data_IF_814873631118
#
_entry.id   IF_814873631118
#
_cell.length_a   1.000
_cell.length_b   1.000
_cell.length_c   1.000
_cell.angle_alpha   90.00
_cell.angle_beta   90.00
_cell.angle_gamma   90.00
#
_symmetry.space_group_name_H-M   'P 1'
#
loop_
_entity.id
_entity.type
_entity.pdbx_description
1 polymer ?
#
# COMPACT_ATOMS: atom_id res chain seq x y z
N UNK A 1 1.89 -1.81 27.29
CA UNK A 1 3.22 -2.43 25.85
C UNK A 1 3.16 -0.31 25.92
N UNK A 2 1.75 -0.05 25.22
CA UNK A 2 1.57 1.70 25.02
C UNK A 2 1.67 2.46 26.09
N UNK A 3 1.87 2.14 27.67
CA UNK A 3 2.38 2.91 28.71
C UNK A 3 4.06 3.07 28.82
N UNK A 4 4.77 1.77 28.35
CA UNK A 4 6.05 1.46 28.52
C UNK A 4 6.68 2.77 27.43
N UNK A 5 6.30 2.50 25.88
CA UNK A 5 6.26 3.56 24.92
C UNK A 5 6.01 4.81 24.67
N UNK A 6 5.14 5.44 25.63
CA UNK A 6 4.76 6.70 26.24
C UNK A 6 6.16 7.39 27.36
N UNK A 7 6.34 6.54 28.10
CA UNK A 7 7.19 6.89 29.14
C UNK A 7 8.55 6.78 28.48
N UNK A 8 8.72 6.07 27.57
CA UNK A 8 10.02 5.98 26.33
C UNK A 8 10.07 7.34 25.69
N UNK A 9 9.16 7.56 25.04
CA UNK A 9 8.88 9.32 24.74
C UNK A 9 8.89 10.40 25.55
N UNK A 10 8.72 10.26 26.61
CA UNK A 10 8.30 11.21 27.37
C UNK A 10 9.94 11.58 28.34
N UNK A 11 10.60 10.42 28.29
CA UNK A 11 11.84 10.74 28.42
C UNK A 11 13.15 11.21 27.55
N UNK A 12 12.62 11.05 26.24
CA UNK A 12 13.49 11.42 25.16
C UNK A 12 13.03 12.97 24.63
N UNK A 13 11.80 13.37 25.08
CA UNK A 13 11.47 14.70 24.64
C UNK A 13 9.92 14.73 25.42
N UNK A 14 9.66 15.46 26.37
CA UNK A 14 8.67 15.54 27.25
C UNK A 14 7.70 16.08 26.95
N UNK A 15 7.66 17.46 25.91
CA UNK A 15 6.72 17.76 24.95
C UNK A 15 5.69 16.69 24.16
N UNK A 16 6.39 15.64 23.71
CA UNK A 16 6.00 14.50 22.85
C UNK A 16 4.96 13.78 23.27
N UNK A 17 5.41 13.41 24.92
CA UNK A 17 4.50 12.26 25.56
C UNK A 17 2.61 12.98 25.84
N UNK A 18 2.60 13.93 24.98
CA UNK A 18 0.88 14.31 25.31
C UNK A 18 0.76 14.52 23.69
N UNK A 19 1.59 14.26 22.93
CA UNK A 19 1.31 14.86 21.55
C UNK A 19 0.45 13.88 20.74
N UNK A 20 -0.21 14.17 19.51
CA UNK A 20 -0.87 13.62 18.59
C UNK A 20 -0.40 12.30 17.91
N UNK A 21 -0.85 11.00 17.59
CA UNK A 21 -0.15 9.57 17.72
C UNK A 21 -1.20 9.24 16.70
N UNK A 22 -0.59 8.97 15.25
CA UNK A 22 -1.18 7.72 14.28
C UNK A 22 -0.54 6.35 14.66
N UNK A 23 -1.87 5.63 14.22
CA UNK A 23 -1.30 4.11 14.76
C UNK A 23 -1.47 3.98 13.10
N UNK A 24 0.38 3.52 12.55
CA UNK A 24 0.00 2.98 11.29
C UNK A 24 -0.22 1.10 11.71
N UNK A 25 -0.06 0.66 10.58
CA UNK A 25 -0.32 -0.80 9.69
C UNK A 25 0.50 -1.42 10.52
N UNK A 26 0.35 -2.75 11.16
CA UNK A 26 1.06 -3.93 11.22
C UNK A 26 1.08 -4.88 10.46
N UNK A 27 2.82 -5.53 10.19
CA UNK A 27 2.58 -6.44 9.64
C UNK A 27 3.33 -7.76 10.42
N UNK A 28 3.59 -8.49 9.75
CA UNK A 28 4.42 -9.39 10.33
C UNK A 28 5.83 -9.32 9.54
N UNK A 29 6.94 -9.62 10.13
CA UNK A 29 8.46 -9.99 9.95
C UNK A 29 8.54 -10.07 8.52
N UNK A 30 9.26 -9.53 7.82
CA UNK A 30 9.55 -9.74 6.19
C UNK A 30 8.43 -9.88 5.36
N UNK A 31 7.36 -9.60 5.51
CA UNK A 31 5.79 -9.43 5.11
C UNK A 31 5.61 -7.85 4.98
N UNK A 32 5.24 -7.55 3.58
CA UNK A 32 5.00 -5.99 2.80
C UNK A 32 3.72 -5.87 3.30
N UNK A 33 2.35 -6.55 3.25
CA UNK A 33 0.96 -6.37 3.81
C UNK A 33 0.84 -6.83 5.30
N UNK A 34 -0.26 -6.76 5.59
CA UNK A 34 -0.93 -7.29 6.99
C UNK A 34 -1.65 -8.33 6.65
N UNK A 35 -1.95 -8.78 7.63
CA UNK A 35 -2.23 -10.27 7.65
C UNK A 35 -3.63 -10.04 9.02
N UNK A 36 -4.48 -11.13 8.96
CA UNK A 36 -5.56 -11.03 9.93
C UNK A 36 -4.89 -10.27 11.43
N UNK A 37 -4.60 -11.16 11.33
CA UNK A 37 -3.50 -10.45 12.63
C UNK A 37 -2.85 -9.07 13.06
N UNK A 38 -2.26 -8.88 11.92
CA UNK A 38 -1.34 -7.52 11.86
C UNK A 38 -2.74 -6.57 11.99
N UNK A 39 -4.03 -6.26 10.99
CA UNK A 39 -4.93 -5.90 11.27
C UNK A 39 -5.52 -5.93 12.53
N UNK A 40 -5.92 -6.44 13.25
CA UNK A 40 -6.52 -6.94 14.94
C UNK A 40 -5.49 -6.05 16.03
N UNK A 41 -4.06 -6.71 15.66
CA UNK A 41 -3.54 -5.60 16.38
C UNK A 41 -3.21 -3.67 16.27
N UNK A 42 -3.41 -3.39 15.00
CA UNK A 42 -3.88 -2.15 14.34
C UNK A 42 -4.60 -1.47 15.23
N UNK A 43 -6.40 -2.26 15.15
CA UNK A 43 -7.50 -2.07 16.03
C UNK A 43 -7.62 -1.80 17.08
N UNK A 44 -6.67 -2.68 17.51
CA UNK A 44 -6.66 -2.44 19.31
C UNK A 44 -5.39 -1.96 19.80
N UNK A 45 -4.61 -1.40 19.02
CA UNK A 45 -3.59 -0.59 19.54
C UNK A 45 -3.95 1.37 19.15
N UNK A 46 -4.61 1.19 18.00
CA UNK A 46 -5.81 2.18 17.86
C UNK A 46 -6.53 2.93 19.20
N UNK A 47 -7.32 1.67 19.04
CA UNK A 47 -8.55 1.73 20.36
C UNK A 47 -7.86 2.07 21.83
N UNK A 48 -7.02 1.50 22.41
CA UNK A 48 -6.07 1.97 23.35
C UNK A 48 -5.59 3.39 23.39
N UNK A 49 -5.18 3.92 22.56
CA UNK A 49 -4.60 4.95 21.94
C UNK A 49 -4.95 6.28 22.33
N UNK A 50 -6.61 5.96 21.66
CA UNK A 50 -8.06 6.48 21.50
C UNK A 50 -8.75 6.47 23.09
N UNK A 51 -8.19 5.55 23.75
CA UNK A 51 -9.34 5.50 25.01
C UNK A 51 -8.73 5.39 26.16
N UNK A 52 -7.55 5.23 26.00
CA UNK A 52 -6.55 5.63 27.18
C UNK A 52 -5.84 7.23 27.67
N UNK A 53 -6.14 7.85 26.64
CA UNK A 53 -5.32 9.05 26.63
C UNK A 53 -3.87 9.19 26.72
N UNK A 54 -3.22 8.31 25.96
CA UNK A 54 -1.87 8.10 26.15
C UNK A 54 -1.53 8.89 25.09
N UNK A 55 -2.01 9.34 24.15
CA UNK A 55 -1.59 10.23 22.87
C UNK A 55 -3.05 10.49 22.70
N UNK A 56 -2.60 11.82 21.57
CA UNK A 56 -4.20 12.38 21.24
C UNK A 56 -4.52 11.70 20.08
N UNK A 57 -5.50 11.71 19.78
CA UNK A 57 -5.92 11.14 18.85
C UNK A 57 -5.66 12.59 17.35
N UNK A 58 -5.48 12.03 16.42
CA UNK A 58 -5.39 13.28 15.04
C UNK A 58 -6.45 13.81 14.81
N UNK A 59 -6.25 15.36 14.22
CA UNK A 59 -7.52 16.17 13.98
C UNK A 59 -8.51 15.26 12.82
N UNK A 60 -9.08 14.92 12.93
CA UNK A 60 -10.21 14.49 11.95
C UNK A 60 -9.43 12.47 12.25
N UNK A 61 -10.56 12.15 12.24
CA UNK A 61 -10.58 10.90 11.93
C UNK A 61 -9.75 10.03 10.83
N UNK A 62 -8.43 9.43 11.51
CA UNK A 62 -8.15 7.91 10.76
C UNK A 62 -8.62 7.17 9.71
N UNK A 63 -10.18 7.64 9.94
CA UNK A 63 -10.94 6.67 8.87
C UNK A 63 -11.54 7.69 7.61
N UNK A 64 -11.19 8.64 7.85
CA UNK A 64 -11.33 9.44 6.76
C UNK A 64 -10.37 9.24 5.52
N UNK A 65 -9.15 9.17 6.16
CA UNK A 65 -7.91 8.48 5.14
C UNK A 65 -7.14 9.58 4.45
N UNK A 66 -6.74 9.47 3.74
CA UNK A 66 -5.91 10.72 2.81
C UNK A 66 -6.46 11.28 1.81
N UNK A 67 -5.77 12.37 1.62
CA UNK A 67 -6.19 13.33 -0.09
C UNK A 67 -5.01 13.26 -0.80
N UNK A 68 -5.29 13.19 -2.11
CA UNK A 68 -4.46 13.39 -3.33
C UNK A 68 -3.12 14.27 -2.91
N UNK A 69 -3.85 15.33 -2.28
CA UNK A 69 -2.95 16.34 -1.78
C UNK A 69 -1.82 16.10 -0.66
N UNK A 70 -2.08 15.27 0.20
CA UNK A 70 -1.33 15.01 1.03
C UNK A 70 -0.37 14.25 0.85
N UNK A 71 -0.87 13.21 -0.10
CA UNK A 71 -0.13 12.39 -0.98
C UNK A 71 0.89 12.99 -1.73
N UNK A 72 0.95 14.00 -2.13
CA UNK A 72 1.79 14.70 -3.39
C UNK A 72 2.71 15.50 -2.47
N UNK A 73 2.68 15.59 -1.13
CA UNK A 73 3.72 16.18 -0.08
C UNK A 73 5.23 15.34 0.24
N UNK A 74 4.56 13.65 0.02
CA UNK A 74 5.38 12.63 0.59
C UNK A 74 5.93 12.24 -0.87
N UNK A 75 7.19 11.69 -0.68
CA UNK A 75 8.05 11.00 -1.55
C UNK A 75 7.52 9.40 -1.49
N UNK A 76 7.48 8.91 -0.44
CA UNK A 76 6.95 7.51 -0.45
C UNK A 76 5.65 7.58 0.98
N UNK A 77 4.30 7.70 0.56
CA UNK A 77 3.28 7.07 1.31
C UNK A 77 3.12 6.45 1.55
N UNK A 78 3.75 4.52 1.23
CA UNK A 78 3.89 3.54 2.59
C UNK A 78 5.18 3.31 3.58
N UNK A 79 6.11 4.07 3.32
CA UNK A 79 6.98 4.61 4.23
C UNK A 79 6.00 5.08 5.91
N UNK A 80 6.71 4.06 6.84
CA UNK A 80 6.27 4.57 8.48
C UNK A 80 6.44 6.02 8.55
N UNK A 81 7.14 6.20 7.88
CA UNK A 81 8.21 7.56 8.34
C UNK A 81 7.29 9.09 7.85
N UNK A 82 6.24 8.93 6.85
CA UNK A 82 5.47 9.56 5.97
C UNK A 82 4.07 9.56 6.81
N UNK A 83 4.19 8.61 7.70
CA UNK A 83 2.33 8.55 8.07
C UNK A 83 1.98 10.14 9.20
N UNK A 84 3.28 10.29 10.26
CA UNK A 84 3.05 11.57 10.84
C UNK A 84 2.97 12.61 9.83
N UNK A 85 2.91 12.87 8.63
CA UNK A 85 3.05 13.94 7.55
C UNK A 85 2.02 14.10 7.20
N UNK A 86 1.51 12.88 6.54
CA UNK A 86 0.25 12.21 5.72
C UNK A 86 -0.81 12.84 6.81
N UNK A 87 -0.91 12.20 8.12
CA UNK A 87 -2.25 12.72 8.99
C UNK A 87 -2.09 13.86 10.24
N UNK A 88 -1.20 14.40 9.57
CA UNK A 88 -0.49 15.80 10.47
C UNK A 88 -0.40 15.78 11.97
N UNK A 89 0.22 14.87 12.44
CA UNK A 89 0.36 14.09 13.61
C UNK A 89 1.95 14.41 14.26
N UNK A 90 2.34 14.60 15.67
CA UNK A 90 3.61 14.54 15.74
C UNK A 90 4.47 13.27 16.16
N UNK A 91 3.39 12.37 16.11
CA UNK A 91 4.11 10.69 16.40
C UNK A 91 3.27 10.38 15.28
N UNK A 92 4.38 8.91 14.84
CA UNK A 92 3.49 7.39 14.00
C UNK A 92 3.98 6.56 15.00
N UNK A 93 2.68 5.69 15.36
CA UNK A 93 2.89 4.34 16.07
C UNK A 93 2.85 2.89 15.09
N UNK A 94 4.04 2.56 14.61
CA UNK A 94 3.74 1.35 13.61
C UNK A 94 4.16 0.12 14.44
N UNK A 95 3.82 -0.92 13.74
CA UNK A 95 4.24 -1.82 14.60
C UNK A 95 4.34 -3.55 14.03
N UNK A 96 5.28 -4.02 14.30
CA UNK A 96 5.92 -5.31 13.46
C UNK A 96 5.52 -6.35 14.65
N UNK A 97 5.45 -7.35 14.05
CA UNK A 97 5.03 -9.10 14.84
C UNK A 97 5.91 -10.32 14.33
N UNK A 98 6.00 -11.25 14.89
CA UNK A 98 6.74 -12.20 14.51
C UNK A 98 6.10 -13.47 15.61
N UNK A 99 4.86 -14.69 14.96
CA UNK A 99 4.18 -15.36 15.19
C UNK A 99 5.27 -16.67 15.65
N UNK A 100 5.48 -17.21 16.82
CA UNK A 100 5.81 -18.36 17.33
C UNK A 100 4.84 -19.29 17.89
N UNK A 101 4.90 -20.52 17.94
CA UNK A 101 4.40 -21.72 18.42
C UNK A 101 3.57 -20.99 19.29
N UNK A 102 3.55 -20.73 20.72
CA UNK A 102 2.96 -20.83 21.57
C UNK A 102 2.62 -18.76 21.70
N UNK A 103 3.26 -18.45 21.05
CA UNK A 103 3.94 -16.74 21.74
C UNK A 103 3.58 -16.12 20.12
N UNK A 104 3.05 -14.32 20.47
CA UNK A 104 3.44 -13.52 19.16
C UNK A 104 4.31 -12.49 19.79
N UNK A 105 5.84 -12.64 19.15
CA UNK A 105 6.40 -11.22 19.57
C UNK A 105 6.17 -9.88 18.73
N UNK A 106 5.49 -9.12 19.82
CA UNK A 106 4.51 -7.85 18.96
C UNK A 106 6.02 -6.65 19.03
N UNK A 107 6.47 -5.80 18.37
CA UNK A 107 7.54 -4.65 18.63
C UNK A 107 6.21 -3.40 17.80
N UNK A 108 6.52 -2.54 18.85
CA UNK A 108 6.13 -1.51 18.68
C UNK A 108 6.73 -0.41 18.32
N UNK A 109 6.75 0.79 16.94
CA UNK A 109 7.53 1.50 17.30
C UNK A 109 6.99 2.95 17.18
N UNK A 110 7.98 3.79 17.76
CA UNK A 110 7.16 5.29 17.91
C UNK A 110 8.16 6.15 17.03
N UNK A 111 7.47 6.67 15.55
CA UNK A 111 8.77 7.95 15.15
C UNK A 111 8.35 9.14 15.27
N UNK A 112 8.89 9.86 15.13
CA UNK A 112 8.27 11.81 15.31
C UNK A 112 8.10 11.88 13.30
N UNK A 113 7.86 13.04 13.41
CA UNK A 113 7.12 14.22 12.04
C UNK A 113 8.17 13.84 11.37
N UNK A 114 9.82 13.96 12.00
CA UNK A 114 11.23 13.44 10.56
C UNK A 114 11.60 12.10 10.28
N UNK A 115 10.43 10.89 10.90
CA UNK A 115 10.91 9.50 10.88
C UNK A 115 12.09 9.31 11.97
N UNK A 116 12.22 10.05 12.58
CA UNK A 116 13.13 9.40 13.77
C UNK A 116 12.51 8.54 14.79
N UNK A 117 13.21 7.69 15.26
CA UNK A 117 12.73 6.65 16.13
C UNK A 117 12.93 7.25 17.65
N UNK A 118 12.14 7.13 17.90
CA UNK A 118 11.85 8.13 19.79
C UNK A 118 11.20 6.41 20.59
N UNK A 119 10.86 5.92 20.28
CA UNK A 119 10.99 4.78 21.28
C UNK A 119 10.64 3.33 20.22
N UNK A 120 11.00 2.25 20.83
CA UNK A 120 10.53 1.05 20.73
C UNK A 120 10.45 0.08 21.80
N UNK A 121 9.51 -0.60 21.58
CA UNK A 121 8.66 -1.54 22.89
C UNK A 121 8.69 -3.02 22.31
N UNK A 122 8.98 -3.77 22.73
CA UNK A 122 9.11 -5.30 22.17
C UNK A 122 8.25 -5.82 23.47
N UNK A 123 7.39 -7.15 23.37
CA UNK A 123 6.34 -7.71 24.21
C UNK A 123 5.86 -9.15 23.87
N UNK A 124 6.13 -10.10 24.28
CA UNK A 124 5.37 -11.32 23.65
C UNK A 124 3.89 -11.64 24.16
N UNK A 125 3.06 -11.46 23.64
CA UNK A 125 1.59 -12.15 23.69
C UNK A 125 1.45 -13.76 23.83
N UNK A 126 0.91 -14.27 24.67
CA UNK A 126 0.18 -15.86 24.78
C UNK A 126 -0.65 -15.43 23.13
N UNK A 127 -0.27 -16.75 22.66
CA UNK A 127 -1.01 -17.08 21.51
C UNK A 127 -2.48 -17.19 21.81
N UNK A 128 -2.63 -17.71 23.23
CA UNK A 128 -4.29 -18.17 24.06
C UNK A 128 -5.13 -16.74 24.06
N UNK A 129 -4.25 -15.49 23.83
CA UNK A 129 -4.90 -14.09 24.26
C UNK A 129 -5.42 -13.87 22.99
N UNK A 130 -4.95 -14.57 22.06
CA UNK A 130 -5.40 -13.75 20.57
C UNK A 130 -6.56 -14.37 19.97
N UNK A 131 -7.70 -14.46 19.60
CA UNK A 131 -8.25 -15.05 18.66
C UNK A 131 -8.06 -16.04 17.79
N UNK A 132 -8.21 -16.81 17.48
CA UNK A 132 -7.94 -18.04 16.87
C UNK A 132 -8.21 -17.66 15.00
N UNK A 133 -9.95 -16.97 14.86
CA UNK A 133 -9.73 -16.53 13.62
C UNK A 133 -8.75 -15.85 12.95
N UNK A 134 -8.41 -15.31 13.91
CA UNK A 134 -6.85 -14.15 13.60
C UNK A 134 -5.62 -14.60 13.38
N UNK A 135 -5.45 -15.82 13.54
CA UNK A 135 -4.19 -16.46 13.74
C UNK A 135 -3.72 -17.24 12.65
N UNK A 136 -4.55 -17.21 11.24
CA UNK A 136 -4.41 -17.80 10.05
C UNK A 136 -4.03 -16.53 8.88
N UNK A 137 -2.78 -17.03 8.39
CA UNK A 137 -2.52 -16.21 7.43
C UNK A 137 -3.67 -16.00 6.46
N UNK A 138 -3.80 -14.89 5.54
CA UNK A 138 -4.77 -14.81 4.05
C UNK A 138 -4.55 -16.33 3.82
N UNK A 139 -5.90 -16.99 2.61
CA UNK A 139 -5.64 -17.88 2.46
C UNK A 139 -4.92 -18.20 1.04
N UNK A 140 -4.88 -16.85 0.39
CA UNK A 140 -3.81 -16.63 -0.97
C UNK A 140 -2.70 -16.12 -0.47
N UNK A 141 -1.91 -16.41 0.62
CA UNK A 141 -0.78 -15.31 1.15
C UNK A 141 0.38 -15.57 -0.11
N UNK A 142 0.79 -17.23 0.00
CA UNK A 142 1.69 -17.91 -1.11
C UNK A 142 1.18 -17.35 -2.21
N UNK A 143 0.85 -17.06 -2.79
CA UNK A 143 0.55 -16.59 -4.09
C UNK A 143 0.27 -15.88 -4.27
N UNK A 144 -0.05 -14.84 -3.43
CA UNK A 144 0.58 -12.99 -3.36
C UNK A 144 1.91 -13.08 -3.62
N UNK A 145 2.42 -13.43 -2.77
CA UNK A 145 4.02 -13.63 -2.47
C UNK A 145 4.50 -14.16 -4.21
N UNK A 146 3.84 -15.20 -4.27
CA UNK A 146 4.38 -15.56 -5.63
C UNK A 146 4.52 -14.36 -7.47
N UNK A 147 3.34 -13.93 -6.80
CA UNK A 147 2.94 -12.80 -7.84
C UNK A 147 4.11 -11.86 -7.41
N UNK A 148 4.58 -11.51 -6.56
CA UNK A 148 5.15 -10.11 -6.33
C UNK A 148 6.50 -10.30 -6.47
N UNK A 149 6.80 -11.68 -6.32
CA UNK A 149 8.59 -12.61 -6.84
C UNK A 149 8.51 -11.92 -8.30
N UNK A 150 7.38 -12.43 -9.25
CA UNK A 150 7.27 -12.61 -10.59
C UNK A 150 7.56 -10.84 -11.16
N UNK A 151 6.85 -10.19 -10.37
CA UNK A 151 6.93 -8.71 -10.86
C UNK A 151 8.47 -8.56 -10.63
N UNK A 152 8.99 -8.81 -9.36
CA UNK A 152 10.25 -8.15 -8.69
C UNK A 152 11.44 -8.76 -10.01
N UNK A 153 10.84 -9.73 -10.78
CA UNK A 153 12.21 -10.24 -11.50
C UNK A 153 12.02 -9.33 -13.22
N UNK A 154 11.22 -8.74 -13.33
CA UNK A 154 10.93 -8.24 -14.48
C UNK A 154 11.94 -7.03 -14.75
N UNK A 155 12.51 -6.45 -13.65
CA UNK A 155 13.12 -5.33 -13.90
C UNK A 155 12.86 -4.77 -12.45
N UNK A 156 13.46 -3.23 -12.16
CA UNK A 156 13.23 -2.74 -10.90
C UNK A 156 12.33 -1.78 -10.52
N UNK A 157 11.08 -1.69 -9.48
CA UNK A 157 10.13 -0.63 -9.35
C UNK A 157 10.78 0.51 -9.90
N UNK A 158 12.02 1.24 -9.75
CA UNK A 158 13.05 2.31 -9.81
C UNK A 158 13.60 2.20 -11.31
N UNK A 159 13.69 2.76 -12.52
CA UNK A 159 15.18 3.06 -13.33
C UNK A 159 15.92 4.63 -12.77
N UNK A 160 17.17 4.28 -12.24
CA UNK A 160 17.39 5.89 -12.22
C UNK A 160 16.64 6.74 -11.37
N UNK A 161 16.51 8.00 -11.73
CA UNK A 161 14.98 8.58 -11.39
C UNK A 161 13.95 8.35 -11.35
N UNK A 162 13.47 7.59 -12.44
CA UNK A 162 12.38 7.10 -12.80
C UNK A 162 11.52 5.91 -11.94
N UNK A 163 10.48 6.12 -11.03
CA UNK A 163 9.49 5.67 -10.30
C UNK A 163 8.28 5.55 -10.67
N UNK A 164 7.05 4.93 -10.02
CA UNK A 164 5.68 5.41 -10.03
C UNK A 164 5.80 4.87 -7.94
N UNK A 165 4.89 5.26 -7.69
CA UNK A 165 4.26 5.26 -6.61
C UNK A 165 3.18 5.20 -6.37
N UNK A 166 2.31 4.32 -5.99
CA UNK A 166 0.98 3.85 -5.76
C UNK A 166 0.99 3.46 -3.83
N UNK A 167 -0.54 4.55 -3.76
CA UNK A 167 -0.85 3.57 -2.30
C UNK A 167 -2.32 3.55 -2.12
N UNK A 168 -3.08 3.63 -0.76
CA UNK A 168 -4.53 3.72 -0.67
C UNK A 168 -4.36 5.11 -0.05
N UNK A 169 -6.20 5.19 0.14
CA UNK A 169 -6.37 6.24 0.91
C UNK A 169 -6.57 5.39 2.58
N UNK A 170 -5.06 4.54 2.84
CA UNK A 170 -5.07 4.07 4.02
C UNK A 170 -3.05 3.96 4.21
N UNK A 171 -2.55 5.13 3.39
CA UNK A 171 -1.37 5.05 3.51
C UNK A 171 -0.28 4.24 4.72
N UNK A 172 0.78 3.53 4.23
CA UNK A 172 1.45 2.75 4.94
C UNK A 172 1.66 1.79 4.04
N UNK A 173 2.75 0.31 4.17
CA UNK A 173 2.71 -0.76 4.14
C UNK A 173 1.91 -1.58 4.71
N UNK A 174 0.64 -3.20 4.01
CA UNK A 174 -0.15 -3.87 5.06
C UNK A 174 -1.37 -2.68 5.06
N UNK A 175 -1.81 -2.30 4.61
CA UNK A 175 -3.11 -1.37 4.36
C UNK A 175 -4.51 -2.55 4.73
N UNK A 176 -5.48 -2.50 5.61
CA UNK A 176 -6.74 -3.48 5.60
C UNK A 176 -7.85 -2.85 5.50
N UNK A 177 -8.55 -3.12 4.68
CA UNK A 177 -10.09 -2.70 4.29
C UNK A 177 -10.86 -3.72 5.15
N UNK A 178 -12.20 -3.41 5.15
CA UNK A 178 -13.52 -4.30 6.07
C UNK A 178 -14.40 -4.00 4.88
N UNK A 179 -15.34 -4.94 4.55
CA UNK A 179 -16.64 -5.25 3.65
C UNK A 179 -17.26 -3.87 3.40
N UNK A 180 -17.41 -3.15 2.66
CA UNK A 180 -18.10 -1.92 2.30
C UNK A 180 -17.28 -0.58 2.32
N UNK A 181 -16.20 -0.66 3.25
CA UNK A 181 -15.11 0.47 3.07
C UNK A 181 -15.03 0.63 1.38
N UNK A 182 -14.54 2.37 1.16
CA UNK A 182 -14.27 3.02 -0.09
C UNK A 182 -12.49 2.73 -0.29
N UNK A 183 -12.27 2.14 -1.38
CA UNK A 183 -10.85 2.27 -1.59
C UNK A 183 -10.47 3.36 -2.45
N UNK A 184 -9.74 4.01 -2.48
CA UNK A 184 -9.22 4.98 -3.72
C UNK A 184 -7.44 4.97 -3.25
N UNK A 185 -7.23 4.76 -4.87
CA UNK A 185 -5.36 5.02 -5.50
C UNK A 185 -5.40 6.28 -5.38
N UNK A 186 -4.18 6.19 -4.72
CA UNK A 186 -3.19 7.57 -5.43
C UNK A 186 -1.89 7.36 -5.95
N UNK A 187 -1.60 7.67 -7.35
CA UNK A 187 -0.27 7.38 -8.39
C UNK A 187 0.24 8.90 -8.50
N UNK A 188 1.51 8.52 -8.14
CA UNK A 188 2.70 9.53 -8.50
C UNK A 188 3.66 8.90 -9.40
N UNK A 189 3.94 9.88 -10.79
CA UNK A 189 4.66 9.17 -11.28
C UNK A 189 5.89 10.47 -11.12
N UNK A 190 7.18 9.60 -11.58
CA UNK A 190 8.61 11.19 -11.59
C UNK A 190 9.03 11.43 -13.09
N UNK A 191 8.14 9.99 -14.30
CA UNK A 191 8.35 10.24 -15.44
C UNK A 191 7.15 11.06 -15.85
N UNK A 192 6.88 11.24 -17.40
CA UNK A 192 5.47 11.26 -18.37
C UNK A 192 5.56 9.92 -19.03
N UNK A 193 4.12 9.76 -19.30
CA UNK A 193 4.61 8.48 -19.77
C UNK A 193 2.68 7.89 -19.92
N UNK A 194 2.40 6.88 -19.91
CA UNK A 194 0.91 6.43 -19.99
C UNK A 194 0.94 4.99 -18.86
N UNK A 195 -0.20 5.86 -17.79
CA UNK A 195 -0.12 4.88 -16.39
C UNK A 195 -1.07 3.91 -17.00
N UNK A 196 -1.21 2.69 -16.51
CA UNK A 196 -2.07 1.37 -16.20
C UNK A 196 -2.00 1.29 -15.03
N UNK A 197 -3.91 0.77 -14.19
CA UNK A 197 -3.63 -0.06 -13.70
C UNK A 197 -3.86 -1.30 -13.43
N UNK A 198 -3.53 -2.52 -12.89
CA UNK A 198 -3.61 -3.42 -12.43
C UNK A 198 -3.95 -4.28 -11.41
N UNK A 199 -5.47 -4.29 -11.30
CA UNK A 199 -5.92 -5.13 -9.55
C UNK A 199 -5.99 -6.65 -9.86
N UNK A 200 -5.83 -6.99 -9.04
CA UNK A 200 -5.47 -8.77 -8.59
C UNK A 200 -6.71 -8.92 -7.45
N UNK A 201 -7.26 -9.58 -7.65
CA UNK A 201 -8.03 -9.79 -6.55
C UNK A 201 -7.55 -11.40 -5.68
N UNK A 202 -8.62 -11.82 -4.81
CA UNK A 202 -8.06 -12.70 -3.56
C UNK A 202 -8.33 -13.79 -4.32
N UNK A 203 -9.00 -14.43 -5.63
CA UNK A 203 -9.12 -15.66 -6.44
C UNK A 203 -8.42 -15.29 -7.51
N UNK A 204 -7.15 -14.41 -7.82
CA UNK A 204 -6.22 -14.36 -9.16
C UNK A 204 -7.24 -13.80 -10.26
N UNK A 205 -8.65 -12.91 -9.98
CA UNK A 205 -8.72 -12.57 -11.20
C UNK A 205 -7.87 -11.17 -11.28
N UNK A 206 -7.34 -10.87 -12.76
CA UNK A 206 -6.57 -9.69 -12.76
C UNK A 206 -7.14 -8.75 -13.87
N UNK A 207 -7.88 -7.46 -13.39
CA UNK A 207 -8.42 -6.66 -14.37
C UNK A 207 -7.74 -5.46 -14.38
N UNK A 208 -7.49 -4.66 -15.22
CA UNK A 208 -7.64 -3.56 -15.71
C UNK A 208 -8.47 -2.29 -15.08
N UNK A 209 -7.98 -2.06 -14.08
CA UNK A 209 -8.91 -0.72 -13.39
C UNK A 209 -8.99 0.52 -14.37
N UNK A 210 -7.56 0.85 -14.72
CA UNK A 210 -7.23 1.57 -15.35
C UNK A 210 -6.55 1.59 -16.08
N UNK A 211 -6.78 2.82 -17.62
CA UNK A 211 -7.61 2.90 -18.36
C UNK A 211 -9.22 2.53 -17.82
N UNK A 212 -10.41 3.26 -17.93
CA UNK A 212 -11.65 2.25 -17.67
C UNK A 212 -12.30 3.30 -18.65
N UNK A 213 -13.82 2.80 -18.79
CA UNK A 213 -15.15 3.45 -19.69
C UNK A 213 -15.61 4.83 -19.00
N UNK A 214 -14.86 4.85 -17.95
CA UNK A 214 -15.34 6.06 -17.37
C UNK A 214 -14.20 7.20 -17.33
N UNK A 215 -13.01 6.45 -17.36
CA UNK A 215 -11.50 7.48 -17.09
C UNK A 215 -10.95 6.80 -18.67
N UNK A 216 -10.48 7.42 -19.82
CA UNK A 216 -9.86 6.57 -21.13
C UNK A 216 -8.55 7.33 -21.13
N UNK A 217 -8.22 8.80 -20.77
CA UNK A 217 -6.87 9.18 -21.23
C UNK A 217 -6.37 8.49 -20.05
N UNK A 218 -4.49 7.49 -20.42
CA UNK A 218 -3.66 6.95 -20.16
C UNK A 218 -2.40 8.13 -19.59
N UNK A 219 -2.52 9.24 -19.93
CA UNK A 219 -1.31 10.14 -20.18
C UNK A 219 -1.18 10.37 -18.91
N UNK A 220 -0.27 10.19 -18.22
CA UNK A 220 0.20 10.97 -16.56
C UNK A 220 1.70 12.03 -17.38
N UNK A 221 1.54 13.05 -16.59
CA UNK A 221 2.21 14.01 -16.27
C UNK A 221 3.60 13.63 -14.81
N UNK A 222 4.63 13.52 -15.05
CA UNK A 222 5.99 13.60 -13.86
C UNK A 222 5.34 14.75 -12.67
N UNK A 223 5.79 14.00 -11.31
CA UNK A 223 5.23 14.70 -9.95
C UNK A 223 3.79 15.04 -9.72
N UNK A 224 3.29 14.71 -10.80
CA UNK A 224 1.54 15.06 -10.50
C UNK A 224 0.89 13.93 -9.83
N UNK A 225 0.59 13.66 -8.54
CA UNK A 225 -0.52 12.84 -7.87
C UNK A 225 -1.78 12.65 -8.78
N UNK A 226 -2.09 11.67 -8.82
CA UNK A 226 -3.45 11.18 -9.24
C UNK A 226 -4.42 10.00 -8.29
N UNK A 227 -5.79 10.38 -8.10
CA UNK A 227 -6.82 9.79 -7.75
C UNK A 227 -7.68 9.37 -8.43
N UNK A 228 -7.88 8.07 -7.75
CA UNK A 228 -8.58 7.00 -8.36
C UNK A 228 -9.67 6.27 -7.68
N UNK A 229 -10.64 6.35 -8.02
CA UNK A 229 -11.87 7.45 -9.16
C UNK A 229 -11.01 8.68 -8.87
N UNK A 230 -10.95 9.52 -9.82
CA UNK A 230 -11.08 11.36 -9.51
C UNK A 230 -12.45 11.19 -8.73
N UNK A 231 -11.92 13.15 -8.07
CA UNK A 231 -12.77 13.12 -7.12
C UNK A 231 -14.56 13.64 -7.79
N UNK A 232 -15.54 13.26 -7.53
CA UNK A 232 -16.25 13.44 -8.17
C UNK A 232 -17.20 12.71 -9.37
N UNK A 233 -16.38 11.44 -9.31
CA UNK A 233 -16.62 9.86 -10.34
C UNK A 233 -18.36 9.83 -10.14
N UNK A 234 -18.75 9.14 -11.33
CA UNK A 234 -19.95 8.43 -11.19
C UNK A 234 -19.30 7.35 -10.64
N UNK A 235 -18.52 6.48 -9.97
CA UNK A 235 -18.40 5.15 -9.10
C UNK A 235 -17.27 5.54 -8.08
N UNK A 236 -16.82 4.54 -7.91
CA UNK A 236 -16.27 4.03 -6.50
C UNK A 236 -15.89 3.11 -6.39
N UNK A 237 -14.11 2.44 -5.87
CA UNK A 237 -13.97 1.21 -5.54
C UNK A 237 -13.69 0.41 -4.22
N UNK A 238 -14.60 -0.39 -3.67
CA UNK A 238 -15.63 -0.45 -2.62
C UNK A 238 -14.90 -2.19 -1.63
N UNK A 239 -14.48 -2.36 -1.26
CA UNK A 239 -13.91 -3.69 -0.55
C UNK A 239 -15.06 -4.61 -0.33
N UNK A 240 -14.96 -5.59 -1.51
CA UNK A 240 -16.15 -6.97 -1.51
C UNK A 240 -15.15 -8.19 -1.53
N UNK A 241 -16.51 -8.99 -1.21
CA UNK A 241 -15.48 -10.81 -1.98
C UNK A 241 -15.20 -10.73 -2.92
N UNK A 242 -14.46 -11.52 -3.04
CA UNK A 242 -13.89 -12.62 -2.17
C UNK A 242 -12.28 -12.05 -1.12
N UNK A 243 -13.15 -12.27 0.35
CA UNK A 243 -12.05 -11.59 1.06
C UNK A 243 -10.62 -12.19 1.08
N UNK A 244 -9.31 -11.47 1.12
CA UNK A 244 -7.74 -11.50 1.06
C UNK A 244 -7.04 -11.07 0.84
N UNK A 245 -5.89 -11.03 0.40
CA UNK A 245 -5.38 -9.63 -0.22
C UNK A 245 -5.46 -9.52 -1.99
N UNK A 246 -5.82 -8.44 -1.91
CA UNK A 246 -5.68 -7.93 -3.20
C UNK A 246 -4.14 -7.15 -3.58
N UNK A 247 -3.87 -7.34 -4.95
CA UNK A 247 -2.66 -6.13 -5.33
C UNK A 247 -3.31 -5.65 -6.28
N UNK A 248 -3.11 -4.14 -6.28
CA UNK A 248 -2.94 -3.07 -7.66
C UNK A 248 -1.65 -2.49 -7.89
N UNK A 249 -1.24 -3.13 -9.08
CA UNK A 249 -0.05 -2.73 -9.54
C UNK A 249 -0.28 -1.48 -10.72
N UNK A 250 0.49 -0.70 -10.45
CA UNK A 250 0.74 0.91 -11.50
C UNK A 250 2.01 0.37 -12.16
N UNK A 251 1.47 0.67 -13.66
CA UNK A 251 2.51 0.54 -14.60
C UNK A 251 2.90 1.93 -15.28
N UNK A 252 4.07 2.24 -15.68
CA UNK A 252 3.94 3.58 -16.72
C UNK A 252 4.93 3.36 -17.36
N UNK A 253 4.44 3.02 -18.96
CA UNK A 253 5.21 2.92 -20.09
C UNK A 253 5.38 4.19 -20.81
N UNK A 254 6.48 4.01 -22.15
CA UNK A 254 6.93 5.10 -22.96
C UNK A 254 5.84 5.49 -24.02
N UNK A 255 4.89 4.14 -24.29
CA UNK A 255 4.44 3.88 -25.16
C UNK A 255 3.00 3.50 -24.66
N UNK A 256 1.83 4.34 -25.12
CA UNK A 256 0.28 3.14 -24.86
C UNK A 256 0.34 1.42 -25.17
N UNK A 257 0.32 0.76 -24.15
CA UNK A 257 -0.51 -0.64 -24.54
C UNK A 257 -1.20 -0.47 -25.52
N UNK A 258 -1.64 -1.77 -26.00
CA UNK A 258 -2.22 -2.41 -27.40
C UNK A 258 -3.58 -2.79 -26.63
N UNK A 259 -4.38 -2.04 -26.89
CA UNK A 259 -6.39 -2.68 -26.87
C UNK A 259 -6.35 -4.08 -27.39
N UNK A 260 -5.66 -4.54 -28.06
CA UNK A 260 -6.02 -5.63 -28.73
C UNK A 260 -5.55 -7.12 -27.61
N UNK A 261 -4.32 -6.60 -26.84
CA UNK A 261 -3.78 -7.34 -25.43
C UNK A 261 -4.83 -7.20 -24.41
N UNK A 262 -6.34 -6.99 -24.53
CA UNK A 262 -7.43 -6.72 -23.54
C UNK A 262 -8.72 -7.36 -24.26
N UNK A 263 -9.80 -7.69 -23.26
CA UNK A 263 -10.62 -8.26 -23.65
C UNK A 263 -11.94 -7.34 -22.68
N UNK A 264 -11.88 -6.59 -23.08
CA UNK A 264 -13.64 -6.25 -22.05
C UNK A 264 -14.38 -6.53 -21.63
N UNK A 265 -14.75 -6.30 -20.55
CA UNK A 265 -15.76 -7.08 -19.33
C UNK A 265 -16.72 -6.22 -18.90
N UNK A 266 -17.61 -6.66 -18.23
CA UNK A 266 -18.65 -5.81 -17.39
C UNK A 266 -18.08 -5.07 -16.13
N UNK A 267 -18.82 -3.91 -16.51
CA UNK A 267 -18.38 -3.10 -15.48
C UNK A 267 -17.52 -1.49 -16.14
N UNK A 268 -17.06 -2.40 -17.18
CA UNK A 268 -16.50 -1.00 -17.92
C UNK A 268 -14.64 -1.50 -17.82
N UNK A 269 -14.07 -2.79 -17.25
CA UNK A 269 -13.03 -2.70 -16.45
C UNK A 269 -12.48 -3.59 -18.05
N UNK A 270 -11.19 -4.15 -18.08
CA UNK A 270 -10.73 -5.12 -18.96
C UNK A 270 -9.75 -6.16 -18.30
N UNK A 271 -10.32 -7.47 -18.89
CA UNK A 271 -9.23 -8.06 -18.52
C UNK A 271 -7.89 -8.76 -19.20
N UNK A 272 -7.12 -8.92 -18.84
CA UNK A 272 -5.66 -8.75 -20.09
C UNK A 272 -5.60 -10.08 -20.90
N UNK A 273 -5.54 -10.39 -21.83
CA UNK A 273 -5.54 -11.84 -21.88
C UNK A 273 -3.97 -12.38 -21.98
N UNK A 274 -3.21 -12.17 -21.34
CA UNK A 274 -1.75 -12.55 -20.99
C UNK A 274 -1.59 -12.14 -19.37
N UNK A 275 -0.75 -12.90 -18.76
CA UNK A 275 -0.26 -11.89 -17.28
C UNK A 275 0.47 -10.56 -17.30
N UNK A 276 0.40 -10.05 -16.45
CA UNK A 276 0.88 -8.51 -16.24
C UNK A 276 2.19 -8.47 -16.94
N UNK A 277 2.94 -9.15 -16.42
CA UNK A 277 4.43 -9.86 -16.27
C UNK A 277 4.32 -9.51 -18.17
N UNK A 278 3.85 -10.24 -18.61
CA UNK A 278 4.46 -10.76 -20.39
C UNK A 278 3.59 -9.38 -20.97
N UNK A 279 2.56 -8.72 -20.64
CA UNK A 279 2.39 -7.63 -21.03
C UNK A 279 3.96 -6.47 -20.86
N UNK A 280 3.83 -6.46 -19.93
CA UNK A 280 5.27 -5.30 -19.70
C UNK A 280 6.48 -5.82 -20.42
N UNK A 281 6.97 -7.39 -20.40
CA UNK A 281 8.03 -7.93 -21.44
C UNK A 281 7.61 -7.69 -22.64
N UNK A 282 6.97 -7.95 -23.66
CA UNK A 282 6.81 -7.95 -24.72
C UNK A 282 6.25 -7.16 -25.33
N UNK A 283 6.46 -5.96 -24.75
CA UNK A 283 6.33 -4.19 -25.68
C UNK A 283 7.62 -3.34 -25.22
N UNK A 284 8.48 -3.63 -24.57
CA UNK A 284 9.69 -3.89 -24.17
C UNK A 284 10.89 -4.08 -24.62
N UNK A 285 10.52 -4.50 -26.01
CA UNK A 285 11.46 -5.52 -26.91
C UNK A 285 10.92 -4.82 -28.65
N UNK A 286 11.81 -4.07 -28.87
CA UNK A 286 11.85 -4.46 -30.04
C UNK A 286 13.40 -3.32 -30.65
N UNK A 287 14.42 -4.19 -30.66
CA UNK A 287 14.60 -4.37 -32.08
C UNK A 287 16.35 -5.38 -32.69
N UNK A 288 16.16 -6.16 -33.22
CA UNK A 288 17.39 -6.93 -33.55
C UNK A 288 18.53 -6.11 -35.07
N UNK A 289 19.03 -5.50 -34.74
CA UNK A 289 20.30 -5.03 -35.91
C UNK A 289 21.17 -5.82 -35.42
N UNK A 290 22.20 -6.67 -36.65
CA UNK A 290 23.66 -6.66 -36.77
C UNK A 290 23.69 -5.37 -37.21
N UNK A 291 24.59 -4.84 -36.54
CA UNK A 291 25.39 -3.55 -36.73
C UNK A 291 24.59 -2.20 -36.41
N UNK A 292 25.18 -1.44 -35.39
CA UNK A 292 24.40 -0.07 -34.88
C UNK A 292 23.77 0.12 -33.93
N UNK A 293 24.30 0.51 -33.00
CA UNK A 293 23.76 0.71 -31.12
C UNK A 293 22.59 1.27 -31.19
N UNK A 294 21.57 1.07 -30.57
CA UNK A 294 20.13 1.65 -30.36
C UNK A 294 19.85 2.43 -29.58
N UNK A 295 18.99 3.28 -29.48
CA UNK A 295 18.88 4.69 -28.60
C UNK A 295 17.88 4.09 -27.58
N UNK A 296 18.64 4.16 -26.21
CA UNK A 296 17.94 3.70 -24.73
C UNK A 296 16.07 4.02 -24.44
N UNK A 297 15.81 2.88 -25.49
CA UNK A 297 14.06 3.14 -24.88
C UNK A 297 13.95 2.89 -23.56
N UNK A 298 13.38 4.03 -22.72
CA UNK A 298 13.09 3.90 -21.41
C UNK A 298 12.21 2.46 -21.54
N UNK A 299 12.63 1.92 -20.13
CA UNK A 299 11.88 0.66 -19.86
C UNK A 299 10.33 1.22 -18.80
N UNK A 300 9.29 0.05 -18.95
CA UNK A 300 8.34 0.50 -17.96
C UNK A 300 8.92 0.43 -16.41
N UNK A 301 8.32 1.84 -15.76
CA UNK A 301 8.48 1.60 -14.49
C UNK A 301 6.93 1.35 -14.26
N UNK A 302 7.20 0.39 -12.65
CA UNK A 302 6.42 0.03 -11.59
C UNK A 302 6.12 -0.12 -10.47
N UNK A 303 5.03 -0.11 -9.47
CA UNK A 303 5.23 -0.44 -8.29
C UNK A 303 3.64 -1.07 -7.98
N UNK A 304 3.59 -1.32 -6.57
CA UNK A 304 2.27 -2.39 -6.75
C UNK A 304 1.85 -1.86 -4.69
N UNK A 305 0.47 -1.74 -4.71
CA UNK A 305 0.12 -1.56 -3.85
C UNK A 305 -0.62 -2.75 -3.00
N UNK A 306 0.07 -3.74 -1.60
CA UNK A 306 -0.95 -4.89 -1.43
C UNK A 306 -1.92 -4.56 -0.43
N UNK A 307 -3.41 -5.02 -0.46
CA UNK A 307 -4.50 -5.02 1.04
C UNK A 307 -4.90 -6.09 1.00
N UNK A 308 -5.28 -6.02 2.71
CA UNK A 308 -6.28 -6.75 2.90
C UNK A 308 -7.68 -6.55 3.30
N UNK A 309 -8.38 -7.55 2.19
CA UNK A 309 -9.42 -7.44 2.46
C UNK A 309 -10.40 -8.24 3.25
N UNK A 310 -11.05 -7.55 4.52
CA UNK A 310 -11.84 -8.66 5.60
C UNK A 310 -13.37 -8.64 5.45
N UNK A 311 -13.96 -9.20 6.40
CA UNK A 311 -15.43 -9.14 6.16
C UNK A 311 -15.84 -7.75 7.29
#
# INVERSE_FOLDING_TARGET
MLVSLKQDVARQNPARASGRAVVGNFTEEGQSWSSPMGALLKDRVASLVETEGLFRAPDGSTTRGITVKEVATVQNPNDPKALSMLYNTDLAIVGTYRPDNDRVNVRLTALDSQGTQRAQVTRDISRQAIPDVVSAQPANAADTSQFLSSLSQLGPKSQGNARVEITTNRPGAGASFRFAEEIKYFVTSTIDGYLYLFHMDAEKNLLRIFPNQYQREARVTAGQAIEFPPAGAPFKFEASAPFGLETTTAIVTSSPLDERDFQMIEGGFAKPKQDVATLVATRGISVKPTTGSSPSQARPVWNSVTVLIRP
#
